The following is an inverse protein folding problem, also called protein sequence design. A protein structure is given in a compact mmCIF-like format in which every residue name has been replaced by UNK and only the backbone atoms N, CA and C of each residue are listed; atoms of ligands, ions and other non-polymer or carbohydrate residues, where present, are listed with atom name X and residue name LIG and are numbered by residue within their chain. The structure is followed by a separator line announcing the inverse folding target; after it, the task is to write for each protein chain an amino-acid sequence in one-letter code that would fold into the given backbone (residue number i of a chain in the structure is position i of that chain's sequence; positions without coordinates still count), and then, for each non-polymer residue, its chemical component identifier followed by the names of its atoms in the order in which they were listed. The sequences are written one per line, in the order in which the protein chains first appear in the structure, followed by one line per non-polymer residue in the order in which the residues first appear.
data_IF_030768417770
#
_entry.id   IF_030768417770
#
_cell.length_a   1.000
_cell.length_b   1.000
_cell.length_c   1.000
_cell.angle_alpha   90.00
_cell.angle_beta   90.00
_cell.angle_gamma   90.00
#
_symmetry.space_group_name_H-M   'P 1'
#
loop_
_entity.id
_entity.type
_entity.pdbx_description
1 polymer ?
#
# COMPACT_ATOMS: atom_id res chain seq x y z
N UNK A 1 -40.73 -32.64 -29.34
CA UNK A 1 -41.20 -32.50 -27.94
C UNK A 1 -40.53 -33.66 -26.91
N UNK A 2 -39.40 -34.50 -26.96
CA UNK A 2 -38.43 -34.92 -25.88
C UNK A 2 -37.52 -34.59 -26.72
N UNK A 3 -36.95 -34.14 -27.31
CA UNK A 3 -35.74 -33.29 -27.80
C UNK A 3 -35.61 -31.46 -26.67
N UNK A 4 -37.11 -30.87 -26.57
CA UNK A 4 -37.29 -30.14 -26.36
C UNK A 4 -37.56 -30.18 -24.89
N UNK A 5 -37.64 -31.44 -23.74
CA UNK A 5 -37.89 -32.14 -22.89
C UNK A 5 -36.11 -32.11 -22.05
N UNK A 6 -35.58 -32.53 -22.92
CA UNK A 6 -33.75 -33.09 -22.76
C UNK A 6 -33.47 -31.31 -22.57
N UNK A 7 -33.54 -30.49 -23.37
CA UNK A 7 -33.27 -29.38 -23.61
C UNK A 7 -33.09 -28.73 -22.38
N UNK A 8 -34.61 -28.60 -21.34
CA UNK A 8 -34.82 -28.04 -20.46
C UNK A 8 -34.45 -28.53 -19.29
N UNK A 9 -34.17 -29.89 -19.15
CA UNK A 9 -33.53 -30.70 -17.74
C UNK A 9 -32.13 -30.57 -17.92
N UNK A 10 -31.10 -30.50 -19.09
CA UNK A 10 -30.04 -29.79 -19.26
C UNK A 10 -29.55 -28.39 -18.92
N UNK A 11 -30.31 -27.35 -19.10
CA UNK A 11 -30.20 -26.24 -18.75
C UNK A 11 -30.75 -25.85 -17.20
N UNK A 12 -31.76 -26.99 -16.93
CA UNK A 12 -31.81 -26.69 -15.13
C UNK A 12 -30.93 -27.29 -14.38
N UNK A 13 -30.15 -28.45 -14.68
CA UNK A 13 -29.12 -29.13 -14.16
C UNK A 13 -27.85 -28.00 -14.05
N UNK A 14 -27.90 -27.10 -15.54
CA UNK A 14 -26.69 -26.13 -15.06
C UNK A 14 -27.27 -24.93 -14.61
N UNK A 15 -28.42 -25.04 -14.09
CA UNK A 15 -28.67 -23.40 -13.26
C UNK A 15 -28.08 -24.21 -11.97
N UNK A 16 -28.53 -25.27 -11.47
CA UNK A 16 -28.79 -26.30 -10.42
C UNK A 16 -26.78 -25.98 -9.60
N UNK A 17 -25.94 -26.31 -10.43
CA UNK A 17 -24.59 -26.58 -10.94
C UNK A 17 -24.12 -25.55 -10.18
N UNK A 18 -24.42 -24.04 -11.12
CA UNK A 18 -24.42 -22.46 -10.44
C UNK A 18 -24.55 -22.20 -9.20
N UNK A 19 -25.95 -22.51 -8.81
CA UNK A 19 -26.62 -22.23 -7.74
C UNK A 19 -25.71 -22.91 -6.74
N UNK A 20 -25.61 -24.57 -6.63
CA UNK A 20 -24.70 -25.55 -5.74
C UNK A 20 -23.25 -24.64 -5.76
N UNK A 21 -22.92 -24.22 -6.31
CA UNK A 21 -21.65 -23.58 -6.71
C UNK A 21 -21.50 -22.05 -5.83
N UNK A 22 -22.51 -21.64 -5.86
CA UNK A 22 -22.34 -19.98 -5.58
C UNK A 22 -22.64 -20.29 -3.59
N UNK A 23 -23.41 -21.42 -3.17
CA UNK A 23 -23.49 -21.84 -1.73
C UNK A 23 -22.07 -22.40 -1.50
N UNK A 24 -21.65 -23.13 -2.21
CA UNK A 24 -20.19 -24.24 -1.75
C UNK A 24 -19.23 -22.96 -1.78
N UNK A 25 -19.61 -21.75 -2.56
CA UNK A 25 -18.42 -20.67 -2.36
C UNK A 25 -18.63 -19.70 -1.36
N UNK A 26 -19.54 -20.11 -0.87
CA UNK A 26 -20.15 -19.21 0.40
C UNK A 26 -19.85 -19.74 1.80
N UNK A 27 -20.03 -21.44 1.57
CA UNK A 27 -20.07 -21.91 3.24
C UNK A 27 -18.76 -22.49 3.54
N UNK A 28 -17.85 -21.68 2.82
CA UNK A 28 -16.19 -21.82 3.24
C UNK A 28 -15.76 -20.72 3.95
N UNK A 29 -16.76 -19.99 4.95
CA UNK A 29 -16.28 -18.69 5.83
C UNK A 29 -16.23 -17.99 7.20
N UNK A 30 -16.32 -19.75 7.76
CA UNK A 30 -15.97 -19.19 9.10
C UNK A 30 -14.40 -19.61 9.30
N UNK A 31 -13.87 -19.45 8.59
CA UNK A 31 -12.04 -19.68 8.64
C UNK A 31 -11.29 -18.93 10.24
N UNK A 32 -10.86 -19.69 11.00
CA UNK A 32 -10.66 -19.38 12.32
C UNK A 32 -9.43 -19.01 12.18
N UNK A 33 -8.75 -17.97 11.79
CA UNK A 33 -7.69 -17.24 12.23
C UNK A 33 -6.85 -16.73 12.93
N UNK A 34 -7.21 -17.83 13.90
CA UNK A 34 -6.71 -17.88 15.33
C UNK A 34 -5.94 -16.51 15.92
N UNK A 35 -6.65 -15.27 16.19
CA UNK A 35 -6.19 -14.39 16.43
C UNK A 35 -7.83 -13.40 17.21
N UNK A 36 -7.65 -12.25 17.65
CA UNK A 36 -8.76 -11.82 18.13
C UNK A 36 -8.17 -10.16 18.29
N UNK A 37 -9.55 -9.47 17.72
CA UNK A 37 -9.65 -7.71 17.87
C UNK A 37 -9.69 -7.18 19.01
N UNK A 38 -8.53 -5.78 19.18
CA UNK A 38 -9.64 -5.43 20.41
C UNK A 38 -10.90 -3.84 19.12
N UNK A 39 -11.47 -4.11 18.67
CA UNK A 39 -12.33 -3.07 17.85
C UNK A 39 -12.44 -1.37 18.88
N UNK A 40 -12.00 -0.17 18.64
CA UNK A 40 -12.14 1.21 18.89
C UNK A 40 -13.77 0.81 19.25
N UNK A 41 -14.46 1.32 20.54
CA UNK A 41 -16.17 1.67 20.99
C UNK A 41 -16.70 2.80 19.84
N UNK A 42 -16.01 3.48 19.63
CA UNK A 42 -16.43 4.91 18.68
C UNK A 42 -16.19 4.83 17.16
N UNK A 43 -17.80 4.85 16.54
CA UNK A 43 -16.87 4.91 15.15
C UNK A 43 -16.96 5.92 14.80
N UNK A 44 -15.58 6.16 13.06
CA UNK A 44 -15.30 7.53 12.92
C UNK A 44 -16.56 8.10 12.54
N UNK A 45 -16.06 9.45 12.96
CA UNK A 45 -17.01 10.51 12.31
C UNK A 45 -16.10 10.85 11.00
N UNK A 46 -17.43 10.59 10.19
CA UNK A 46 -17.06 11.73 8.81
C UNK A 46 -16.84 13.32 9.32
N UNK A 47 -15.92 13.72 8.21
CA UNK A 47 -15.57 15.31 8.81
C UNK A 47 -15.76 16.12 7.13
N UNK A 48 -15.29 15.69 5.97
CA UNK A 48 -15.40 16.11 4.73
C UNK A 48 -15.42 14.64 3.63
N UNK A 49 -16.40 15.41 3.02
CA UNK A 49 -16.18 15.01 1.19
C UNK A 49 -15.95 15.68 -0.13
N UNK A 50 -14.66 14.89 -0.40
CA UNK A 50 -14.74 15.87 -2.37
C UNK A 50 -14.57 15.05 -3.11
N UNK A 51 -15.86 15.15 -4.48
CA UNK A 51 -15.47 14.40 -5.17
C UNK A 51 -14.36 14.69 -6.57
N UNK A 52 -13.70 13.69 -6.51
CA UNK A 52 -12.00 13.92 -7.62
C UNK A 52 -12.59 13.59 -9.00
N UNK A 53 -13.82 13.72 -9.16
CA UNK A 53 -14.40 13.64 -10.57
C UNK A 53 -13.60 12.09 -11.79
N UNK A 54 -12.60 11.74 -11.06
CA UNK A 54 -11.85 10.20 -11.74
C UNK A 54 -11.81 9.27 -10.63
N UNK A 55 -11.19 7.90 -11.77
CA UNK A 55 -10.68 7.19 -10.48
C UNK A 55 -9.10 6.96 -10.61
N UNK A 56 -8.83 6.07 -9.73
CA UNK A 56 -7.42 5.83 -9.70
C UNK A 56 -6.40 6.26 -9.23
N UNK A 57 -6.60 7.43 -8.32
CA UNK A 57 -5.95 8.35 -7.24
C UNK A 57 -5.50 7.84 -6.21
N UNK A 58 -4.28 8.17 -5.64
CA UNK A 58 -3.43 7.66 -4.67
C UNK A 58 -2.87 8.59 -3.82
N UNK A 59 -2.50 8.59 -2.38
CA UNK A 59 -2.27 9.80 -1.26
C UNK A 59 -0.73 9.77 -1.75
N UNK A 60 -0.25 10.78 -2.74
CA UNK A 60 1.00 11.15 -2.60
C UNK A 60 1.69 11.57 -1.31
N UNK A 61 0.95 12.31 -0.81
CA UNK A 61 1.73 13.45 0.28
C UNK A 61 0.64 13.62 1.26
N UNK A 62 1.04 14.13 2.35
CA UNK A 62 -0.08 15.19 3.63
C UNK A 62 0.64 15.74 4.47
N UNK A 63 0.77 16.73 4.23
CA UNK A 63 1.12 17.85 5.17
C UNK A 63 0.15 18.39 6.36
N UNK A 64 0.52 19.48 7.15
CA UNK A 64 -0.44 19.96 8.33
C UNK A 64 -1.49 20.86 7.97
N UNK A 65 -1.51 21.16 6.50
CA UNK A 65 -3.22 21.65 6.12
C UNK A 65 -3.03 21.59 4.44
N UNK A 66 -2.40 20.12 3.85
CA UNK A 66 -2.48 19.89 2.66
C UNK A 66 -3.07 18.09 2.36
N UNK A 67 -3.38 17.72 1.92
CA UNK A 67 -3.31 16.52 0.86
C UNK A 67 -3.13 16.73 -0.25
N UNK A 68 -2.21 15.81 -0.91
CA UNK A 68 -1.77 15.61 -1.98
C UNK A 68 -2.50 14.14 -2.71
N UNK A 69 -3.02 14.34 -3.94
CA UNK A 69 -3.01 13.05 -4.69
C UNK A 69 -2.77 13.43 -5.73
N UNK A 70 -2.11 11.79 -6.20
CA UNK A 70 -1.66 11.33 -7.69
C UNK A 70 -2.28 9.89 -8.22
N UNK A 71 -2.36 10.00 -9.36
CA UNK A 71 -3.17 9.62 -10.26
C UNK A 71 -2.37 8.15 -11.23
N UNK A 72 -2.48 7.13 -10.86
CA UNK A 72 -2.18 5.94 -11.44
C UNK A 72 -2.14 5.53 -12.96
N UNK A 73 -3.30 6.09 -13.60
CA UNK A 73 -2.86 5.85 -14.95
C UNK A 73 -2.91 7.54 -15.61
N UNK A 74 -3.19 8.58 -14.75
CA UNK A 74 -2.99 10.25 -15.15
C UNK A 74 -1.61 10.05 -14.41
N UNK A 75 -0.18 9.90 -14.97
CA UNK A 75 0.90 9.58 -14.03
C UNK A 75 1.25 10.87 -14.10
N UNK A 76 0.67 12.28 -14.63
CA UNK A 76 1.60 13.64 -14.89
C UNK A 76 0.36 14.61 -13.83
N UNK A 77 -0.53 14.03 -13.58
CA UNK A 77 -1.72 14.54 -12.97
C UNK A 77 -1.39 14.35 -11.35
N UNK A 78 -2.39 15.53 -10.76
CA UNK A 78 -2.36 15.32 -8.89
C UNK A 78 -3.09 16.62 -8.78
N UNK A 79 -3.67 16.47 -7.65
CA UNK A 79 -4.35 17.43 -6.93
C UNK A 79 -4.06 17.57 -5.42
N UNK A 80 -3.77 18.74 -5.23
CA UNK A 80 -3.48 19.57 -4.01
C UNK A 80 -4.57 20.14 -3.62
N UNK A 81 -5.06 19.35 -2.14
CA UNK A 81 -6.67 19.54 -1.62
C UNK A 81 -5.82 20.42 -0.05
N UNK A 82 -6.89 21.47 0.29
CA UNK A 82 -6.62 21.92 1.68
C UNK A 82 -7.12 20.65 2.41
N UNK A 83 -6.52 20.81 3.67
CA UNK A 83 -7.32 19.82 4.91
C UNK A 83 -8.42 19.16 5.08
N UNK A 84 -9.31 20.13 4.50
CA UNK A 84 -10.66 20.63 4.94
C UNK A 84 -11.46 20.47 3.67
N UNK A 85 -10.90 20.35 2.56
CA UNK A 85 -11.47 20.15 1.03
C UNK A 85 -12.26 21.57 0.79
N UNK A 86 -11.68 22.71 1.69
CA UNK A 86 -12.42 23.82 0.68
C UNK A 86 -11.61 24.58 0.11
N UNK A 87 -11.13 24.15 -0.51
CA UNK A 87 -10.16 24.78 -1.83
C UNK A 87 -9.16 23.44 -2.28
N UNK A 88 -8.94 23.63 -3.79
CA UNK A 88 -8.17 22.76 -4.56
C UNK A 88 -7.75 23.47 -5.78
N UNK A 89 -6.21 22.70 -5.67
CA UNK A 89 -5.20 23.37 -6.70
C UNK A 89 -4.81 21.72 -7.93
N UNK A 90 -5.25 22.01 -9.22
CA UNK A 90 -4.80 21.31 -9.82
C UNK A 90 -2.76 21.17 -9.75
N UNK A 91 -2.35 20.06 -9.99
CA UNK A 91 -1.06 20.00 -9.97
C UNK A 91 -0.52 18.97 -11.23
N UNK A 92 -0.14 20.40 -12.48
CA UNK A 92 0.13 19.66 -13.82
C UNK A 92 1.72 19.38 -13.45
N UNK A 93 2.71 18.51 -13.88
CA UNK A 93 3.78 17.27 -13.53
C UNK A 93 4.26 18.27 -15.06
N UNK A 94 5.26 18.96 -14.95
CA UNK A 94 6.07 19.34 -16.35
C UNK A 94 6.23 18.49 -17.13
N UNK A 95 5.80 18.67 -18.13
CA UNK A 95 5.68 17.77 -19.42
C UNK A 95 7.42 16.80 -19.43
N UNK A 96 7.69 15.91 -19.09
CA UNK A 96 8.89 15.37 -19.26
C UNK A 96 8.56 14.21 -21.00
N UNK A 97 7.45 14.53 -21.47
CA UNK A 97 7.38 13.60 -22.79
C UNK A 97 8.57 14.10 -23.88
N UNK A 98 9.00 14.93 -23.95
CA UNK A 98 10.23 14.69 -25.10
C UNK A 98 11.22 14.09 -24.41
N UNK A 99 11.22 13.74 -23.40
CA UNK A 99 12.73 12.91 -22.74
C UNK A 99 12.38 11.38 -22.99
N UNK A 100 12.88 10.49 -23.69
CA UNK A 100 12.55 9.09 -23.81
C UNK A 100 13.05 8.44 -23.00
N UNK A 101 14.35 8.50 -22.38
CA UNK A 101 14.87 8.16 -21.17
C UNK A 101 14.09 7.50 -19.98
N UNK A 102 12.86 8.25 -19.75
CA UNK A 102 11.95 8.22 -18.55
C UNK A 102 10.71 7.41 -18.98
N UNK A 103 9.92 6.35 -18.35
CA UNK A 103 9.41 5.47 -18.76
C UNK A 103 8.01 6.66 -17.79
N UNK A 104 7.26 7.69 -18.41
CA UNK A 104 6.51 8.47 -17.51
C UNK A 104 4.99 7.75 -17.23
N UNK A 105 4.55 6.40 -17.79
CA UNK A 105 3.86 6.00 -16.98
C UNK A 105 4.11 4.79 -16.11
N UNK A 106 5.41 4.67 -15.47
CA UNK A 106 5.99 4.52 -14.39
C UNK A 106 6.67 5.03 -13.52
N UNK A 107 6.06 6.77 -13.60
CA UNK A 107 6.37 7.69 -12.52
C UNK A 107 4.92 7.82 -11.38
N UNK A 108 5.70 7.03 -10.21
CA UNK A 108 4.92 7.75 -8.59
C UNK A 108 4.97 9.31 -8.34
N UNK A 109 4.16 10.00 -7.96
CA UNK A 109 4.24 11.14 -6.96
C UNK A 109 4.43 10.96 -5.22
N UNK A 110 5.47 11.23 -5.00
CA UNK A 110 5.78 12.15 -3.42
C UNK A 110 5.28 13.20 -2.97
N UNK A 111 4.98 13.52 -2.06
CA UNK A 111 5.19 15.13 -1.58
C UNK A 111 5.80 14.70 -0.01
N UNK A 112 6.89 15.73 -0.08
CA UNK A 112 7.07 15.98 0.94
C UNK A 112 7.41 17.78 1.13
N UNK A 113 6.64 18.62 1.17
CA UNK A 113 6.60 19.86 1.12
C UNK A 113 7.97 20.68 2.15
N UNK A 114 8.41 21.92 0.93
CA UNK A 114 8.04 22.05 -0.11
C UNK A 114 8.28 21.45 -1.34
N UNK A 115 8.65 19.82 -1.27
CA UNK A 115 9.90 18.82 -1.97
C UNK A 115 8.49 17.99 -2.94
N UNK A 116 8.48 17.80 -4.51
CA UNK A 116 7.53 17.31 -5.40
C UNK A 116 8.90 15.90 -5.73
N UNK A 117 7.94 14.76 -5.83
CA UNK A 117 9.50 13.32 -5.72
C UNK A 117 8.49 12.73 -7.05
N UNK A 118 9.22 13.28 -8.38
CA UNK A 118 8.70 12.21 -9.26
C UNK A 118 9.52 10.73 -9.42
N UNK A 119 9.10 9.52 -9.22
CA UNK A 119 9.51 8.30 -8.70
C UNK A 119 9.75 7.41 -9.75
N UNK A 120 10.14 7.12 -10.95
CA UNK A 120 10.15 6.27 -11.87
C UNK A 120 10.32 4.85 -11.49
N UNK A 121 9.15 3.99 -11.50
CA UNK A 121 8.98 2.49 -11.41
C UNK A 121 10.22 1.60 -12.17
N UNK A 122 10.72 0.82 -11.27
CA UNK A 122 11.78 0.07 -12.04
C UNK A 122 12.43 0.58 -13.08
N UNK A 123 12.35 1.76 -13.36
CA UNK A 123 13.27 2.39 -14.00
C UNK A 123 15.06 3.32 -12.95
N UNK A 124 15.90 3.85 -13.58
CA UNK A 124 17.05 4.55 -12.56
C UNK A 124 16.71 5.82 -12.17
N UNK A 125 15.75 6.10 -12.64
CA UNK A 125 15.68 8.01 -12.55
C UNK A 125 14.61 8.41 -11.51
N UNK A 126 14.84 9.18 -11.33
CA UNK A 126 14.16 10.05 -10.02
C UNK A 126 14.39 11.76 -10.54
N UNK A 127 13.04 12.25 -10.28
CA UNK A 127 13.25 13.96 -10.28
C UNK A 127 12.67 14.38 -8.76
N UNK A 128 13.11 15.34 -8.53
CA UNK A 128 12.90 16.69 -7.30
C UNK A 128 12.57 17.55 -7.88
N UNK A 129 11.15 18.27 -7.30
CA UNK A 129 11.09 19.37 -7.93
C UNK A 129 10.44 19.75 -6.40
N UNK A 130 9.99 21.41 -6.81
CA UNK A 130 9.24 22.60 -5.92
C UNK A 130 8.30 22.02 -6.15
N UNK A 131 7.24 22.65 -5.32
CA UNK A 131 5.70 22.55 -5.55
C UNK A 131 5.43 23.78 -6.59
N UNK A 132 5.84 24.41 -6.87
CA UNK A 132 5.87 25.74 -7.78
C UNK A 132 7.02 25.31 -8.93
N UNK A 133 7.12 24.09 -8.90
CA UNK A 133 8.27 23.51 -10.10
C UNK A 133 8.94 24.37 -10.66
N UNK A 134 9.48 25.85 -10.17
CA UNK A 134 10.61 26.41 -10.35
C UNK A 134 12.44 26.13 -10.18
N UNK A 135 12.03 24.83 -9.12
CA UNK A 135 13.29 24.44 -8.72
C UNK A 135 13.19 23.06 -9.24
N UNK A 136 13.47 22.36 -10.65
CA UNK A 136 13.38 20.94 -10.71
C UNK A 136 14.98 20.48 -11.15
N UNK A 137 15.06 19.23 -10.51
CA UNK A 137 16.66 18.80 -10.30
C UNK A 137 16.50 17.26 -10.80
N UNK A 138 16.92 16.87 -11.66
CA UNK A 138 17.04 15.57 -12.22
C UNK A 138 18.31 14.80 -11.60
N UNK A 139 17.86 13.95 -10.75
CA UNK A 139 18.99 12.60 -10.29
C UNK A 139 18.78 11.50 -10.89
N UNK A 140 19.99 10.86 -12.09
CA UNK A 140 19.91 9.42 -12.07
C UNK A 140 20.51 8.80 -11.44
N UNK A 141 19.93 7.72 -10.81
CA UNK A 141 20.67 6.44 -9.96
C UNK A 141 21.44 5.76 -10.69
N UNK A 142 22.13 5.92 -11.87
CA UNK A 142 23.15 5.34 -12.67
C UNK A 142 22.40 3.72 -12.79
N UNK A 143 23.01 2.69 -12.83
CA UNK A 143 22.76 1.23 -13.42
C UNK A 143 21.66 0.75 -12.00
N UNK A 144 21.22 1.85 -11.07
CA UNK A 144 20.51 0.82 -10.00
C UNK A 144 19.13 0.65 -10.40
N UNK A 145 18.62 -0.60 -10.51
CA UNK A 145 16.74 -0.98 -10.69
C UNK A 145 16.35 -1.02 -9.24
N UNK A 146 15.68 -0.70 -9.16
CA UNK A 146 14.62 -0.59 -7.77
C UNK A 146 13.23 -0.84 -8.32
N UNK A 147 12.03 -1.67 -7.25
CA UNK A 147 10.72 -1.55 -7.70
C UNK A 147 9.84 -0.84 -6.43
N UNK A 148 10.71 -0.38 -5.55
CA UNK A 148 9.60 0.19 -4.41
C UNK A 148 10.93 1.11 -3.67
N UNK A 149 10.62 2.86 -3.54
CA UNK A 149 11.25 3.92 -2.80
C UNK A 149 10.43 3.82 -2.43
N UNK A 150 11.18 4.99 -1.25
CA UNK A 150 10.55 5.71 0.09
C UNK A 150 11.48 7.27 0.28
N UNK A 151 11.22 8.32 -0.19
CA UNK A 151 11.69 9.69 0.52
C UNK A 151 11.75 9.81 1.97
N UNK A 152 12.72 9.71 2.40
CA UNK A 152 13.47 10.19 3.69
C UNK A 152 13.71 11.50 4.40
N UNK A 153 14.29 11.81 3.28
CA UNK A 153 14.87 13.44 3.33
C UNK A 153 14.82 13.85 1.67
N UNK A 154 15.00 15.16 2.01
CA UNK A 154 15.66 16.16 0.53
C UNK A 154 16.67 15.42 0.25
N UNK A 155 18.01 14.58 0.89
CA UNK A 155 19.08 14.24 0.02
C UNK A 155 19.14 13.03 0.09
N UNK A 156 17.82 11.76 0.56
CA UNK A 156 18.36 11.07 0.93
C UNK A 156 16.98 10.16 0.82
N UNK A 157 17.15 8.76 -0.21
CA UNK A 157 15.60 7.55 -0.53
C UNK A 157 16.25 6.41 -0.11
N UNK A 158 15.19 5.55 0.21
CA UNK A 158 15.64 4.28 0.74
C UNK A 158 14.86 3.72 -0.71
N UNK A 159 15.21 2.57 -0.82
CA UNK A 159 15.02 1.52 -1.98
C UNK A 159 14.57 0.27 -2.03
N UNK A 160 14.23 -0.70 -2.72
CA UNK A 160 14.32 -1.70 -2.50
C UNK A 160 14.40 -2.29 -3.93
N UNK A 161 15.76 -2.78 -3.89
CA UNK A 161 16.62 -3.43 -5.26
C UNK A 161 17.02 -4.34 -4.35
N UNK A 162 17.92 -4.81 -6.07
CA UNK A 162 18.65 -6.11 -5.92
C UNK A 162 20.30 -5.97 -5.62
N UNK A 163 20.69 -6.54 -4.69
CA UNK A 163 22.27 -7.18 -4.67
C UNK A 163 22.94 -8.41 -4.35
N UNK A 164 23.68 -8.97 -5.59
CA UNK A 164 24.22 -10.26 -5.40
C UNK A 164 23.36 -10.69 -5.55
N UNK A 165 22.13 -10.49 -6.41
CA UNK A 165 20.97 -12.24 -5.94
C UNK A 165 20.16 -12.03 -5.26
N UNK A 166 20.28 -10.86 -4.23
CA UNK A 166 19.35 -10.68 -2.90
C UNK A 166 18.49 -9.49 -3.23
N UNK A 167 17.24 -9.68 -2.88
CA UNK A 167 16.60 -8.35 -2.55
C UNK A 167 16.92 -7.51 -1.05
N UNK A 168 17.12 -6.36 -1.38
CA UNK A 168 17.41 -5.65 -0.06
C UNK A 168 16.97 -4.09 0.22
N UNK A 169 17.08 -3.74 0.93
CA UNK A 169 16.58 -1.91 1.01
C UNK A 169 18.10 -1.39 0.80
N UNK A 170 17.88 -0.48 0.70
CA UNK A 170 19.07 0.35 0.77
C UNK A 170 19.24 1.53 0.70
N UNK A 171 20.06 2.39 0.96
CA UNK A 171 20.03 4.21 1.50
C UNK A 171 20.60 4.75 0.43
N UNK A 172 20.10 5.29 -0.11
CA UNK A 172 20.68 6.05 -1.59
C UNK A 172 20.85 7.60 -1.24
N UNK A 173 22.33 8.20 -0.16
CA UNK A 173 22.06 9.62 -0.59
C UNK A 173 22.26 10.21 -1.77
N UNK A 174 21.50 11.30 -2.12
CA UNK A 174 21.09 11.66 -3.99
C UNK A 174 21.51 13.03 -3.96
N UNK A 175 22.21 13.57 -2.74
CA UNK A 175 22.72 15.17 -3.09
C UNK A 175 23.54 15.22 -1.55
N UNK A 176 24.75 15.41 -1.92
CA UNK A 176 25.60 16.46 -2.64
C UNK A 176 25.73 15.54 -4.07
N UNK A 177 26.53 13.86 -3.36
CA UNK A 177 26.73 13.05 -4.42
C UNK A 177 26.34 12.02 -4.46
N UNK A 178 25.90 11.23 -5.56
CA UNK A 178 24.84 9.88 -5.75
C UNK A 178 25.84 8.99 -4.73
N UNK A 179 25.37 8.39 -3.55
CA UNK A 179 26.31 7.54 -2.35
C UNK A 179 25.40 6.29 -2.06
N UNK A 180 25.48 5.32 -2.35
CA UNK A 180 24.90 4.06 -1.30
C UNK A 180 25.72 4.34 -0.42
N UNK A 181 24.56 4.35 0.56
CA UNK A 181 25.18 4.57 2.46
C UNK A 181 24.92 3.73 3.21
N UNK A 182 23.86 2.93 3.31
CA UNK A 182 23.47 1.72 4.01
C UNK A 182 22.43 0.64 3.19
N UNK A 183 22.77 -0.99 4.06
CA UNK A 183 22.06 -1.89 2.75
C UNK A 183 21.32 -2.78 4.32
N UNK A 184 20.19 -3.13 3.95
CA UNK A 184 19.27 -4.04 4.83
C UNK A 184 18.89 -5.26 3.95
N UNK A 185 19.29 -6.62 4.36
CA UNK A 185 18.94 -7.90 3.97
C UNK A 185 17.44 -8.14 4.29
N UNK A 186 16.48 -7.77 2.98
CA UNK A 186 15.60 -8.58 3.58
C UNK A 186 15.25 -10.57 3.37
N UNK A 187 14.92 -10.89 4.32
CA UNK A 187 14.79 -12.51 4.48
C UNK A 187 13.31 -13.15 5.15
N UNK A 188 13.54 -13.95 4.20
CA UNK A 188 11.90 -14.70 4.96
C UNK A 188 12.51 -16.43 5.18
N UNK A 189 11.60 -16.92 5.87
CA UNK A 189 12.14 -18.29 5.96
C UNK A 189 11.76 -19.15 4.73
N UNK A 190 10.99 -18.95 3.75
CA UNK A 190 11.33 -19.49 2.46
C UNK A 190 11.78 -18.97 1.37
N UNK A 191 13.03 -18.09 1.54
CA UNK A 191 13.58 -17.23 0.91
C UNK A 191 13.46 -16.96 -0.03
N UNK A 192 12.42 -16.40 -0.70
CA UNK A 192 11.31 -16.61 -2.31
C UNK A 192 11.10 -15.09 -2.16
N UNK A 193 11.55 -14.19 -3.57
CA UNK A 193 11.45 -12.83 -3.79
C UNK A 193 10.10 -12.40 -3.25
N UNK A 194 9.13 -13.28 -3.51
CA UNK A 194 7.56 -13.61 -3.62
C UNK A 194 6.97 -13.42 -1.72
N UNK A 195 7.75 -13.67 -1.13
CA UNK A 195 7.84 -14.01 0.65
C UNK A 195 7.87 -12.44 1.41
N UNK A 196 9.35 -11.97 0.83
CA UNK A 196 9.61 -10.97 1.15
C UNK A 196 9.15 -9.45 0.69
N UNK A 197 7.71 -9.76 -0.05
CA UNK A 197 6.91 -8.39 -1.21
C UNK A 197 6.47 -7.83 0.09
N UNK A 198 6.02 -6.44 0.10
CA UNK A 198 5.57 -5.22 1.20
C UNK A 198 5.83 -4.20 0.97
N UNK A 199 5.27 -3.03 1.61
CA UNK A 199 5.66 -2.07 1.64
C UNK A 199 6.17 -0.71 2.74
N UNK A 200 6.41 0.04 2.73
CA UNK A 200 7.37 0.79 3.27
C UNK A 200 6.10 2.24 3.65
N UNK A 201 6.79 2.59 5.36
CA UNK A 201 5.63 3.65 6.02
C UNK A 201 6.87 4.05 6.54
N UNK A 202 7.38 5.51 6.49
CA UNK A 202 8.42 6.10 7.12
C UNK A 202 7.24 7.03 8.17
N UNK A 203 8.27 7.13 9.25
CA UNK A 203 7.80 7.76 10.09
C UNK A 203 8.61 8.71 10.44
N UNK A 204 8.27 9.99 10.17
CA UNK A 204 9.38 11.46 10.01
C UNK A 204 10.15 12.05 11.12
N UNK A 205 8.45 11.61 12.11
CA UNK A 205 8.94 12.77 13.83
C UNK A 205 9.72 11.60 14.26
N UNK A 206 9.85 10.42 14.22
CA UNK A 206 10.85 9.91 15.06
C UNK A 206 11.48 8.92 14.35
N UNK A 207 11.94 9.19 12.76
CA UNK A 207 13.10 8.81 12.00
C UNK A 207 13.15 7.19 11.84
N UNK A 208 12.11 6.84 11.68
CA UNK A 208 11.75 5.22 11.31
C UNK A 208 11.08 4.94 10.22
N UNK A 209 11.69 3.99 9.85
CA UNK A 209 11.07 3.16 8.15
C UNK A 209 10.80 2.09 8.89
N UNK A 210 9.19 1.52 8.46
CA UNK A 210 8.63 0.30 8.58
C UNK A 210 8.87 -0.62 7.16
N UNK A 211 8.76 -1.39 7.53
CA UNK A 211 9.12 -2.50 5.74
C UNK A 211 7.93 -3.48 6.18
N UNK A 212 6.22 -3.74 6.36
CA UNK A 212 5.69 -5.16 6.31
C UNK A 212 5.42 -5.68 5.24
N UNK A 213 5.67 -7.06 5.33
CA UNK A 213 5.36 -7.89 4.33
C UNK A 213 3.83 -8.25 4.09
N UNK A 214 3.45 -8.43 2.61
CA UNK A 214 2.03 -8.70 1.99
C UNK A 214 1.29 -10.03 2.68
N UNK A 215 2.18 -10.93 2.60
CA UNK A 215 2.00 -12.28 2.64
C UNK A 215 1.98 -13.29 3.78
N UNK A 216 3.09 -12.34 4.48
CA UNK A 216 3.11 -12.90 6.06
C UNK A 216 2.95 -11.65 7.04
N UNK A 217 2.96 -12.31 8.60
CA UNK A 217 2.43 -11.19 9.64
C UNK A 217 3.86 -10.73 10.40
N UNK A 218 4.99 -10.08 9.57
CA UNK A 218 6.17 -9.86 10.05
C UNK A 218 6.21 -8.63 9.12
N UNK A 219 6.91 -7.98 10.25
CA UNK A 219 7.01 -6.09 9.68
C UNK A 219 8.65 -6.32 10.23
N UNK A 220 9.26 -5.47 10.00
CA UNK A 220 10.90 -4.93 10.56
C UNK A 220 10.64 -3.18 11.05
N UNK A 221 11.20 -2.16 11.89
CA UNK A 221 11.37 -0.95 12.09
C UNK A 221 12.84 -1.12 11.91
N UNK A 222 13.13 -0.21 11.16
CA UNK A 222 14.72 0.02 11.36
C UNK A 222 15.07 1.91 11.33
N UNK A 223 16.16 2.41 11.61
CA UNK A 223 16.21 3.91 11.34
C UNK A 223 16.98 4.20 9.61
N UNK A 224 17.00 5.69 9.93
CA UNK A 224 16.99 5.96 8.64
C UNK A 224 18.51 5.69 8.54
N UNK A 225 19.02 4.62 8.59
CA UNK A 225 20.62 3.94 8.34
C UNK A 225 20.19 2.57 7.99
N UNK A 226 19.31 2.09 8.18
CA UNK A 226 18.64 1.30 7.84
C UNK A 226 19.38 -0.31 8.94
N UNK A 227 19.86 0.30 9.75
CA UNK A 227 19.76 -0.70 11.43
C UNK A 227 18.79 -1.14 11.79
N UNK A 228 18.43 -2.45 11.62
CA UNK A 228 17.75 -3.14 12.81
C UNK A 228 17.05 -2.41 13.76
N UNK A 229 16.17 -1.98 14.60
CA UNK A 229 15.71 -1.72 15.80
C UNK A 229 15.01 -2.91 16.40
N UNK A 230 14.22 -2.89 15.32
CA UNK A 230 13.41 -4.21 16.28
C UNK A 230 12.31 -5.03 14.75
N UNK A 231 12.32 -6.19 15.27
CA UNK A 231 10.91 -6.95 14.33
C UNK A 231 9.92 -7.34 14.95
N UNK A 232 9.04 -7.32 14.67
CA UNK A 232 7.44 -7.36 15.11
C UNK A 232 7.01 -7.98 14.49
N UNK A 233 5.32 -8.55 14.63
CA UNK A 233 4.43 -8.95 13.86
C UNK A 233 3.16 -8.24 13.79
N UNK A 234 2.27 -8.04 12.87
CA UNK A 234 0.82 -8.15 12.89
C UNK A 234 0.34 -9.12 13.69
N UNK A 235 -0.91 -8.82 14.42
CA UNK A 235 -1.37 -9.72 14.56
C UNK A 235 -2.58 -10.91 14.86
N UNK A 236 -2.55 -11.22 13.07
CA UNK A 236 -1.98 -12.40 12.73
C UNK A 236 -2.14 -13.30 12.90
N UNK A 237 -2.02 -14.65 12.26
CA UNK A 237 -1.16 -15.86 12.54
C UNK A 237 -0.34 -16.64 11.57
N UNK A 238 -0.27 -15.90 10.72
CA UNK A 238 0.53 -15.89 9.28
C UNK A 238 1.56 -15.78 9.42
N UNK A 239 2.61 -16.74 10.07
CA UNK A 239 3.80 -16.43 9.90
C UNK A 239 4.74 -16.68 8.49
N UNK A 240 4.06 -17.57 7.97
CA UNK A 240 4.93 -18.08 6.36
C UNK A 240 3.93 -17.57 5.53
N UNK A 241 4.99 -17.08 4.23
CA UNK A 241 3.94 -16.90 3.25
C UNK A 241 3.32 -17.91 2.57
N UNK A 242 1.99 -17.93 2.17
CA UNK A 242 1.29 -19.36 2.03
C UNK A 242 1.62 -19.62 0.10
N UNK A 243 2.70 -19.09 -0.40
CA UNK A 243 2.59 -18.88 -1.94
C UNK A 243 2.81 -19.99 -2.71
N UNK A 244 2.44 -20.07 -3.65
CA UNK A 244 2.37 -21.16 -4.80
C UNK A 244 3.29 -20.83 -5.62
N UNK A 245 4.24 -20.99 -6.33
CA UNK A 245 5.03 -21.16 -7.25
C UNK A 245 5.33 -21.69 -8.56
N UNK A 246 4.69 -21.48 -9.75
CA UNK A 246 5.29 -22.44 -10.92
C UNK A 246 6.29 -21.88 -11.75
N UNK A 247 7.37 -22.61 -12.44
CA UNK A 247 8.14 -21.75 -13.48
C UNK A 247 7.88 -22.29 -14.45
N UNK A 248 7.90 -21.44 -15.50
CA UNK A 248 7.45 -21.46 -16.88
C UNK A 248 8.82 -21.50 -17.70
N UNK A 249 9.21 -22.00 -18.94
CA UNK A 249 10.52 -22.17 -19.54
C UNK A 249 10.05 -21.58 -20.62
N UNK A 250 10.72 -19.82 -20.97
CA UNK A 250 10.27 -19.07 -22.07
C UNK A 250 11.86 -19.59 -22.87
N UNK A 251 11.83 -20.03 -23.62
CA UNK A 251 13.45 -20.29 -24.51
C UNK A 251 14.42 -20.14 -23.94
N UNK A 252 15.23 -19.68 -23.57
CA UNK A 252 16.71 -19.27 -21.80
C UNK A 252 16.15 -18.69 -21.20
N UNK A 253 14.82 -18.37 -21.10
CA UNK A 253 14.38 -17.47 -19.73
C UNK A 253 14.05 -18.40 -18.69
N UNK A 254 14.19 -18.68 -17.33
CA UNK A 254 13.43 -19.26 -16.81
C UNK A 254 12.57 -18.28 -16.03
N UNK A 255 11.31 -18.04 -15.92
CA UNK A 255 10.00 -17.15 -15.29
C UNK A 255 9.64 -17.74 -14.27
N UNK A 256 9.40 -17.30 -12.78
CA UNK A 256 8.59 -17.75 -11.37
C UNK A 256 7.16 -16.96 -11.61
N UNK A 257 6.54 -18.03 -11.68
CA UNK A 257 5.00 -16.75 -11.21
C UNK A 257 4.33 -17.43 -10.03
N UNK A 258 3.09 -16.80 -9.72
CA UNK A 258 2.61 -17.41 -8.37
C UNK A 258 1.25 -18.05 -9.64
N UNK A 259 1.39 -19.43 -9.29
CA UNK A 259 0.61 -20.31 -10.07
C UNK A 259 -0.92 -20.26 -9.58
N UNK A 260 -1.29 -19.49 -7.77
CA UNK A 260 -2.57 -19.36 -7.61
C UNK A 260 -2.31 -18.04 -6.79
N UNK A 261 -3.67 -17.39 -6.65
CA UNK A 261 -3.54 -15.92 -6.06
C UNK A 261 -3.13 -16.55 -4.49
N UNK A 262 -2.31 -15.51 -4.17
CA UNK A 262 -1.44 -15.77 -3.04
C UNK A 262 -2.54 -15.53 -1.57
N UNK A 263 -2.81 -15.94 -0.50
CA UNK A 263 -3.50 -14.99 1.01
C UNK A 263 -2.60 -13.92 1.02
N UNK A 264 -2.81 -12.50 0.88
CA UNK A 264 -2.11 -11.77 1.05
C UNK A 264 -3.42 -11.24 2.56
N UNK A 265 -2.32 -10.77 3.45
CA UNK A 265 -2.62 -10.70 4.75
C UNK A 265 -2.47 -9.03 5.26
N UNK A 266 -1.69 -8.40 4.71
CA UNK A 266 -1.08 -6.93 5.03
C UNK A 266 -1.53 -6.34 3.44
N UNK A 267 -2.56 -4.95 3.66
CA UNK A 267 -2.62 -4.75 2.37
C UNK A 267 -1.57 -3.36 2.25
N UNK A 268 -1.43 -2.16 3.09
CA UNK A 268 -1.10 -0.96 2.93
C UNK A 268 -0.95 -0.17 4.43
N UNK A 269 -0.30 0.51 4.94
CA UNK A 269 0.18 1.18 6.21
C UNK A 269 0.42 2.70 6.04
N UNK A 270 0.94 3.61 6.68
CA UNK A 270 1.51 4.57 6.87
C UNK A 270 1.36 5.16 8.69
N UNK A 271 2.36 5.91 8.46
CA UNK A 271 2.51 6.24 10.32
C UNK A 271 2.25 7.63 10.55
N UNK A 272 1.63 7.77 12.00
CA UNK A 272 1.13 9.29 12.21
C UNK A 272 1.72 9.49 13.80
N UNK A 273 2.02 9.99 14.65
CA UNK A 273 3.15 9.99 15.82
C UNK A 273 3.42 8.77 16.04
N UNK A 274 2.60 8.07 17.30
CA UNK A 274 3.25 6.98 17.90
C UNK A 274 2.89 6.17 17.01
N UNK A 275 1.69 5.99 15.65
CA UNK A 275 1.25 4.83 15.41
C UNK A 275 1.86 4.50 14.11
N UNK A 276 1.91 3.00 14.41
CA UNK A 276 1.55 2.50 12.41
C UNK A 276 0.48 1.89 12.21
N UNK A 277 -0.28 2.71 11.24
CA UNK A 277 -1.52 1.83 10.66
C UNK A 277 -1.44 0.74 10.02
N UNK A 278 -2.25 -0.38 9.81
CA UNK A 278 -1.70 -1.27 8.34
C UNK A 278 -3.28 -2.14 8.06
N UNK A 279 -3.51 -1.72 7.16
CA UNK A 279 -4.98 -2.26 6.70
C UNK A 279 -4.38 -4.01 6.69
N UNK A 280 -5.25 -4.53 7.17
CA UNK A 280 -5.69 -5.70 7.54
C UNK A 280 -6.24 -6.64 6.95
N UNK A 281 -6.42 -7.93 6.36
CA UNK A 281 -7.59 -8.87 5.27
C UNK A 281 -7.99 -9.55 5.37
N UNK A 282 -7.55 -10.33 6.55
CA UNK A 282 -8.21 -11.59 7.28
C UNK A 282 -8.79 -11.00 8.30
N UNK A 283 -10.05 -11.59 8.49
CA UNK A 283 -11.06 -11.52 9.40
C UNK A 283 -10.51 -12.03 11.00
N UNK A 284 -10.74 -11.37 12.29
CA UNK A 284 -10.51 -12.36 13.47
C UNK A 284 -11.86 -13.20 13.43
N UNK A 285 -10.97 -13.80 15.04
CA UNK A 285 -12.16 -15.42 15.12
C UNK A 285 -13.12 -14.29 16.04
N UNK A 286 -14.18 -15.16 15.76
CA UNK A 286 -15.34 -14.71 16.02
C UNK A 286 -16.53 -13.15 14.81
N UNK A 287 -15.52 -12.35 14.08
CA UNK A 287 -16.00 -11.51 12.86
C UNK A 287 -16.78 -12.05 12.18
N UNK A 288 -18.00 -12.33 11.26
CA UNK A 288 -18.79 -12.73 10.14
C UNK A 288 -17.95 -12.06 9.36
N UNK A 289 -17.42 -13.13 8.26
CA UNK A 289 -17.36 -12.40 6.70
C UNK A 289 -18.06 -11.66 6.14
N UNK A 290 -19.43 -11.50 6.12
CA UNK A 290 -20.15 -10.88 5.36
C UNK A 290 -19.79 -9.43 6.14
N UNK A 291 -19.84 -9.08 7.73
CA UNK A 291 -19.64 -8.18 8.23
C UNK A 291 -18.09 -7.71 7.95
N UNK A 292 -16.92 -8.62 7.76
CA UNK A 292 -15.60 -7.97 7.29
C UNK A 292 -15.60 -7.41 5.96
N UNK A 293 -16.13 -7.77 5.05
CA UNK A 293 -16.27 -7.21 3.58
C UNK A 293 -17.03 -5.93 3.27
N UNK A 294 -18.09 -5.50 4.60
CA UNK A 294 -18.43 -4.23 4.37
C UNK A 294 -17.94 -2.87 4.76
N UNK A 295 -16.66 -3.41 5.57
CA UNK A 295 -15.27 -2.39 5.74
C UNK A 295 -13.84 -2.38 5.26
N UNK A 296 -13.23 -1.84 5.83
CA UNK A 296 -12.25 -1.98 5.83
C UNK A 296 -11.26 -1.69 7.36
N UNK A 297 -10.68 -2.75 7.63
CA UNK A 297 -9.97 -2.93 9.15
C UNK A 297 -8.88 -2.03 9.03
N UNK A 298 -9.01 -1.19 10.03
CA UNK A 298 -7.29 -0.90 10.37
C UNK A 298 -6.79 -1.47 11.47
N UNK A 299 -5.55 -2.06 11.69
CA UNK A 299 -4.75 -2.24 12.80
C UNK A 299 -3.57 -1.65 13.35
N UNK A 300 -3.51 -1.04 14.57
CA UNK A 300 -2.90 -0.05 14.92
C UNK A 300 -1.74 -0.45 15.89
N UNK A 301 -0.34 -0.58 15.48
CA UNK A 301 0.81 -0.79 16.46
C UNK A 301 1.50 0.39 16.96
N UNK A 302 1.95 -0.04 17.67
CA UNK A 302 2.92 1.53 18.55
C UNK A 302 4.26 1.20 17.79
N UNK A 303 4.43 2.27 17.17
CA UNK A 303 5.66 2.41 16.53
C UNK A 303 7.52 2.28 17.68
N UNK A 304 7.24 2.05 18.69
CA UNK A 304 8.40 2.05 19.56
C UNK A 304 9.39 0.61 19.81
N UNK A 305 8.00 -0.70 20.18
CA UNK A 305 7.72 -1.73 20.29
C UNK A 305 7.13 -2.36 19.49
N UNK A 306 6.50 -1.67 18.43
CA UNK A 306 5.99 -2.80 17.13
C UNK A 306 4.45 -3.50 17.98
N UNK A 307 4.35 -3.43 19.13
CA UNK A 307 2.95 -4.10 19.71
C UNK A 307 1.79 -3.44 19.08
N UNK A 308 0.47 -4.43 19.26
CA UNK A 308 -0.66 -4.01 18.87
C UNK A 308 -1.66 -3.41 19.96
N UNK A 309 -2.11 -2.32 19.30
CA UNK A 309 -3.11 -1.65 20.43
C UNK A 309 -4.64 -1.51 20.10
N UNK A 310 -4.74 -1.70 19.00
CA UNK A 310 -6.28 -1.64 18.53
C UNK A 310 -7.07 -1.47 17.34
N UNK A 311 -7.69 -1.87 17.23
CA UNK A 311 -8.28 -1.75 15.30
C UNK A 311 -9.44 -1.05 15.21
N UNK A 312 -9.80 -0.55 14.17
CA UNK A 312 -10.91 0.04 14.25
C UNK A 312 -11.25 0.05 12.22
N UNK A 313 -12.76 0.23 12.56
CA UNK A 313 -13.48 -0.15 11.03
C UNK A 313 -13.59 1.22 10.07
N UNK A 314 -13.54 1.36 8.83
CA UNK A 314 -13.68 2.12 7.69
C UNK A 314 -14.49 2.00 7.36
N UNK A 315 -15.52 2.68 7.24
CA UNK A 315 -16.74 2.09 6.59
C UNK A 315 -16.75 1.96 4.83
N UNK A 316 -17.02 0.95 4.21
CA UNK A 316 -17.54 1.00 2.58
C UNK A 316 -18.49 2.64 1.89
N UNK A 317 -17.84 3.10 1.22
CA UNK A 317 -18.23 4.42 0.82
C UNK A 317 -18.83 4.16 -0.73
N UNK A 318 -20.61 4.40 -0.69
CA UNK A 318 -21.19 4.13 -1.88
C UNK A 318 -20.97 2.88 -2.73
N UNK A 319 -20.76 1.93 -1.67
CA UNK A 319 -20.86 0.21 -2.40
C UNK A 319 -19.47 0.39 -2.70
N UNK A 320 -18.29 0.89 -2.46
CA UNK A 320 -16.54 0.78 -2.90
C UNK A 320 -16.00 0.69 -1.92
N UNK A 321 -14.83 -0.15 -1.69
CA UNK A 321 -13.76 -0.29 -0.96
C UNK A 321 -12.79 0.86 -0.95
N UNK A 322 -12.10 1.36 0.52
CA UNK A 322 -11.25 2.04 0.48
C UNK A 322 -9.88 1.02 -0.53
N UNK A 323 -9.79 2.59 -1.33
CA UNK A 323 -8.70 2.17 -2.23
C UNK A 323 -7.28 2.54 -1.99
N UNK A 324 -7.14 3.67 -1.23
CA UNK A 324 -6.04 4.20 -0.75
C UNK A 324 -6.24 5.01 1.04
N UNK A 325 -5.39 4.95 1.78
CA UNK A 325 -5.62 5.84 2.96
C UNK A 325 -4.18 6.22 3.32
N UNK A 326 -4.32 7.49 4.19
CA UNK A 326 -3.15 7.92 5.45
C UNK A 326 -3.85 8.76 6.22
N UNK A 327 -3.13 8.51 7.53
CA UNK A 327 -3.47 9.35 8.97
C UNK A 327 -2.36 10.20 9.13
N UNK A 328 -2.78 11.47 9.90
CA UNK A 328 -1.89 13.10 9.30
C UNK A 328 -3.04 13.68 10.90
N UNK A 329 -2.75 14.01 11.72
CA UNK A 329 -2.88 15.36 12.90
C UNK A 329 -4.26 14.51 12.93
N UNK A 330 -4.55 13.46 13.74
CA UNK A 330 -5.70 12.85 13.89
C UNK A 330 -7.05 12.19 13.04
N UNK A 331 -6.53 12.66 11.84
CA UNK A 331 -7.45 12.58 10.52
C UNK A 331 -7.40 11.73 9.97
N UNK A 332 -8.14 11.17 9.21
CA UNK A 332 -7.59 9.98 8.47
C UNK A 332 -8.43 9.89 7.01
N UNK A 333 -7.24 9.99 6.11
CA UNK A 333 -8.19 10.56 4.78
C UNK A 333 -8.21 9.36 3.88
N UNK A 334 -9.40 8.95 3.34
CA UNK A 334 -9.63 7.60 2.82
C UNK A 334 -10.03 7.98 1.29
N UNK A 335 -9.26 7.20 0.27
CA UNK A 335 -9.83 7.42 -1.11
C UNK A 335 -10.92 6.19 -1.51
N UNK A 336 -11.64 6.51 -2.22
CA UNK A 336 -12.82 5.22 -2.89
C UNK A 336 -12.83 5.65 -4.09
N UNK A 337 -12.38 5.26 -5.35
CA UNK A 337 -12.70 5.49 -6.33
C UNK A 337 -12.38 6.93 -6.59
N UNK A 338 -13.13 7.28 -7.05
CA UNK A 338 -13.76 9.33 -7.52
C UNK A 338 -13.68 9.78 -6.33
N UNK A 339 -13.72 9.26 -4.59
CA UNK A 339 -14.05 10.22 -3.80
C UNK A 339 -13.08 10.36 -2.96
N UNK A 340 -12.83 11.28 -2.21
CA UNK A 340 -11.68 11.50 -1.26
C UNK A 340 -12.96 12.16 0.03
N UNK A 341 -12.63 11.19 1.50
CA UNK A 341 -13.54 11.29 2.80
C UNK A 341 -12.13 11.58 3.41
N UNK A 342 -12.61 12.44 4.88
CA UNK A 342 -11.87 12.73 5.86
C UNK A 342 -12.65 11.81 6.94
N UNK A 343 -11.98 11.63 8.02
CA UNK A 343 -12.59 10.81 9.17
C UNK A 343 -12.05 11.30 10.34
N UNK A 344 -12.55 11.96 11.68
CA UNK A 344 -12.16 12.60 12.70
C UNK A 344 -11.63 10.80 13.29
N UNK A 345 -10.53 10.93 13.11
CA UNK A 345 -9.71 9.71 14.42
C UNK A 345 -8.77 10.14 15.62
N UNK A 346 -9.76 10.38 16.60
CA UNK A 346 -9.27 10.43 17.98
C UNK A 346 -9.09 9.13 18.47
N UNK A 347 -7.81 8.89 19.22
CA UNK A 347 -7.33 7.80 20.29
C UNK A 347 -7.68 8.39 21.41
N UNK A 348 -8.95 8.98 22.05
CA UNK A 348 -9.21 9.29 23.09
C UNK A 348 -8.99 8.32 24.30
N UNK A 349 -8.08 7.90 25.02
CA UNK A 349 -7.91 6.92 26.40
C UNK A 349 -8.58 5.65 26.10
N UNK A 350 -8.10 4.57 25.92
CA UNK A 350 -8.78 3.63 26.30
C UNK A 350 -9.31 2.97 27.71
#
# INVERSE_FOLDING_TARGET
MKKIFLLLLLSLAGLLVVVFLYFSSRQGQEIKNGFTRSFQKTPLKQLNEIDLRFPNYYISGITRGHVFVGNHKATLHGVMLSADFSDSLQLNIPNFVNDTTIDVRAIKVEVDSPNVYYLERMGPSYVQSSISFEHTKRITLGAIKFDRVKVISKNSIIIRSYQSGKRVLQKIIVYPTLKRSAVFNLTDELNTDFAIDGFMAYNQVKGRLFYTNYYSNQFVCLDTNLNLMYTARTIDTNRIAKIKVSEIRRKKTKEKLMSAPPLQVNKKGCTDGNWLYVQSLLPSDGESFTEFKSYTVIDVYDVNDGKYHHSFKVPNYKDQKMSDFSVSDNRLFALYEHHLLSYQCRFDGF
#
